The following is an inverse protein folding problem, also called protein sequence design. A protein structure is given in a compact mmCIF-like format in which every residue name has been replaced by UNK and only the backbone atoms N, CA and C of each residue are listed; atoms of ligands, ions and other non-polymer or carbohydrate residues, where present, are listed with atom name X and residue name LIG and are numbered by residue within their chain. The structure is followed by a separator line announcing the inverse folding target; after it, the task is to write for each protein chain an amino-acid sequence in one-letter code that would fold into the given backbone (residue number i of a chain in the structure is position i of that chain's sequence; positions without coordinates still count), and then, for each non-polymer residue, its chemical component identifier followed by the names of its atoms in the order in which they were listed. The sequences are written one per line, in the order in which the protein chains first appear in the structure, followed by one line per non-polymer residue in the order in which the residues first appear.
data_IF_519389133055
#
_entry.id   IF_519389133055
#
_cell.length_a   1.000
_cell.length_b   1.000
_cell.length_c   1.000
_cell.angle_alpha   90.00
_cell.angle_beta   90.00
_cell.angle_gamma   90.00
#
_symmetry.space_group_name_H-M   'P 1'
#
loop_
_entity.id
_entity.type
_entity.pdbx_description
1 polymer ?
#
# COMPACT_ATOMS: atom_id res chain seq x y z
N UNK A 1 -11.68 18.47 22.55
CA UNK A 1 -10.14 19.05 23.61
C UNK A 1 -10.35 17.51 23.87
N UNK A 2 -9.08 17.01 23.27
CA UNK A 2 -8.33 15.82 22.99
C UNK A 2 -7.22 15.93 23.91
N UNK A 3 -6.73 15.44 24.80
CA UNK A 3 -5.01 15.67 25.39
C UNK A 3 -3.93 15.32 23.99
N UNK A 4 -2.83 15.68 24.16
CA UNK A 4 -1.91 15.32 23.26
C UNK A 4 -1.06 14.54 24.25
N UNK A 5 -0.53 13.07 23.73
CA UNK A 5 -0.03 12.24 24.51
C UNK A 5 1.44 13.10 24.83
N UNK A 6 1.73 12.53 25.80
CA UNK A 6 3.36 13.57 26.37
C UNK A 6 4.29 12.48 26.31
N UNK A 7 5.05 12.71 24.98
CA UNK A 7 6.47 11.72 24.70
C UNK A 7 7.36 11.94 25.95
N UNK A 8 7.32 10.75 26.67
CA UNK A 8 8.57 10.29 27.94
C UNK A 8 10.09 10.08 27.39
N UNK A 9 10.42 11.02 27.77
CA UNK A 9 12.13 10.99 27.47
C UNK A 9 13.11 9.67 27.69
N UNK A 10 12.78 9.10 25.97
CA UNK A 10 13.76 7.89 26.18
C UNK A 10 15.95 7.93 27.37
N UNK A 11 16.01 7.25 27.85
CA UNK A 11 17.15 7.90 28.74
C UNK A 11 18.57 6.81 28.06
N UNK A 12 17.98 6.87 26.55
CA UNK A 12 19.03 6.25 25.60
C UNK A 12 19.45 7.63 24.77
N UNK A 13 19.50 8.41 24.31
CA UNK A 13 20.17 9.49 23.72
C UNK A 13 20.66 10.54 24.39
N UNK A 14 21.82 10.24 24.17
CA UNK A 14 23.28 11.56 24.24
C UNK A 14 22.91 12.92 23.86
N UNK A 15 22.74 13.58 25.29
CA UNK A 15 22.15 14.85 25.27
C UNK A 15 22.65 15.69 24.22
N UNK A 16 24.17 15.26 23.48
CA UNK A 16 24.81 16.53 22.85
C UNK A 16 23.75 16.83 21.25
N UNK A 17 23.29 16.11 20.83
CA UNK A 17 22.51 16.24 19.32
C UNK A 17 21.13 17.13 20.07
N UNK A 18 20.68 17.42 21.04
CA UNK A 18 18.97 18.77 21.97
C UNK A 18 19.44 20.15 21.42
N UNK A 19 20.98 20.92 21.31
CA UNK A 19 21.51 22.07 21.49
C UNK A 19 21.60 21.99 19.96
N UNK A 20 21.29 21.70 18.89
CA UNK A 20 21.86 22.29 17.47
C UNK A 20 20.20 22.26 16.92
N UNK A 21 19.21 22.13 17.42
CA UNK A 21 17.57 22.16 16.80
C UNK A 21 16.73 23.87 16.96
N UNK A 22 17.27 24.05 18.19
CA UNK A 22 16.67 25.79 18.93
C UNK A 22 17.03 26.86 18.59
N UNK A 23 17.88 26.63 17.75
CA UNK A 23 18.56 28.18 16.70
C UNK A 23 17.88 28.32 15.58
N UNK A 24 17.68 27.60 15.02
CA UNK A 24 16.96 27.83 13.50
C UNK A 24 15.40 28.40 13.20
N UNK A 25 15.33 28.88 14.37
CA UNK A 25 13.68 29.44 14.08
C UNK A 25 13.86 31.30 14.28
N UNK A 26 14.19 32.06 12.56
CA UNK A 26 13.90 33.33 12.89
C UNK A 26 12.24 33.46 12.14
N UNK A 27 12.11 34.59 12.72
CA UNK A 27 10.39 34.84 12.04
C UNK A 27 10.98 35.83 11.31
N UNK A 28 10.55 35.69 10.02
CA UNK A 28 10.21 36.28 9.15
C UNK A 28 8.76 37.02 8.96
N UNK A 29 8.60 38.02 9.19
CA UNK A 29 7.75 39.54 9.38
C UNK A 29 7.76 39.67 7.83
N UNK A 30 6.42 38.77 7.60
CA UNK A 30 6.27 39.64 5.59
C UNK A 30 4.87 40.37 6.17
N UNK A 31 5.34 41.59 5.98
CA UNK A 31 4.36 43.18 6.24
C UNK A 31 3.42 43.04 5.24
N UNK A 32 2.32 43.49 6.02
CA UNK A 32 0.78 43.60 4.88
C UNK A 32 1.38 44.72 3.56
N UNK A 33 0.84 44.77 2.39
CA UNK A 33 0.54 45.07 1.37
C UNK A 33 -0.91 44.63 0.15
N UNK A 34 -1.57 45.51 0.56
CA UNK A 34 -2.28 45.96 -0.72
C UNK A 34 -3.22 44.72 -1.35
N UNK A 35 -4.73 44.69 -0.82
CA UNK A 35 -5.76 44.12 -1.15
C UNK A 35 -6.28 45.53 -2.35
N UNK A 36 -6.28 45.59 -3.59
CA UNK A 36 -6.70 46.36 -4.75
C UNK A 36 -5.93 46.10 -6.19
N UNK A 37 -6.28 44.64 -6.59
CA UNK A 37 -5.78 44.84 -8.42
C UNK A 37 -6.63 43.48 -8.78
N UNK A 38 -7.04 42.29 -7.62
CA UNK A 38 -7.58 41.47 -8.64
C UNK A 38 -9.43 41.34 -8.95
N UNK A 39 -10.12 42.72 -8.35
CA UNK A 39 -11.69 42.70 -9.47
C UNK A 39 -11.85 43.28 -10.46
N UNK A 40 -10.65 43.15 -11.54
CA UNK A 40 -11.30 44.24 -12.11
C UNK A 40 -11.03 43.17 -13.33
N UNK A 41 -11.08 42.29 -13.23
CA UNK A 41 -10.89 41.27 -14.42
C UNK A 41 -12.30 40.04 -14.76
N UNK A 42 -13.09 40.13 -13.65
CA UNK A 42 -14.19 39.23 -13.82
C UNK A 42 -14.96 39.72 -14.48
N UNK A 43 -14.86 41.49 -14.64
CA UNK A 43 -16.29 42.11 -15.07
C UNK A 43 -16.73 42.39 -16.33
N UNK A 44 -15.47 42.18 -17.04
CA UNK A 44 -15.57 42.55 -18.52
C UNK A 44 -15.72 41.08 -19.39
N UNK A 45 -16.06 40.29 -19.41
CA UNK A 45 -16.41 39.02 -19.99
C UNK A 45 -17.75 38.80 -20.42
N UNK A 46 -18.80 39.26 -19.51
CA UNK A 46 -19.94 39.00 -19.56
C UNK A 46 -21.03 39.90 -20.83
N UNK A 47 -20.12 40.66 -21.17
CA UNK A 47 -20.80 41.76 -22.01
C UNK A 47 -20.93 41.65 -23.65
N UNK A 48 -20.22 40.65 -23.77
CA UNK A 48 -20.45 40.11 -24.89
C UNK A 48 -21.71 39.15 -25.51
N UNK A 49 -22.30 38.46 -24.51
CA UNK A 49 -23.12 36.85 -24.59
C UNK A 49 -24.65 37.60 -25.10
N UNK A 50 -24.89 38.53 -25.55
CA UNK A 50 -26.23 39.02 -26.34
C UNK A 50 -26.09 39.10 -27.28
N UNK A 51 -26.56 37.51 -28.20
CA UNK A 51 -27.37 37.99 -29.87
C UNK A 51 -26.72 36.62 -30.41
N UNK A 52 -27.55 35.27 -30.18
CA UNK A 52 -27.87 34.24 -30.75
C UNK A 52 -28.88 33.48 -30.34
N UNK A 53 -30.33 33.14 -31.25
CA UNK A 53 -31.41 32.23 -30.64
C UNK A 53 -31.32 31.17 -30.00
N UNK A 54 -31.98 30.47 -29.59
CA UNK A 54 -31.85 28.87 -28.92
C UNK A 54 -32.15 28.38 -30.09
N UNK A 55 -31.13 27.74 -30.36
CA UNK A 55 -31.18 26.42 -31.03
C UNK A 55 -31.59 25.48 -30.47
N UNK A 56 -32.44 24.62 -30.72
CA UNK A 56 -33.00 23.41 -30.01
C UNK A 56 -31.68 22.25 -30.47
N UNK A 57 -30.94 22.32 -28.91
CA UNK A 57 -30.11 20.96 -28.99
C UNK A 57 -30.85 19.71 -28.51
N UNK A 58 -30.48 19.02 -30.13
CA UNK A 58 -30.93 17.88 -29.59
C UNK A 58 -29.73 16.80 -28.74
N UNK A 59 -30.86 16.48 -27.61
CA UNK A 59 -29.70 15.80 -26.87
C UNK A 59 -28.94 14.70 -27.14
N UNK A 60 -27.87 14.63 -27.37
CA UNK A 60 -26.88 13.80 -27.18
C UNK A 60 -26.27 13.31 -26.30
N UNK A 61 -26.91 12.39 -25.38
CA UNK A 61 -25.69 11.71 -24.21
C UNK A 61 -24.36 11.24 -24.59
N UNK A 62 -23.77 12.20 -24.15
CA UNK A 62 -22.35 11.65 -24.49
C UNK A 62 -22.11 11.21 -23.27
N UNK A 63 -21.89 9.55 -23.56
CA UNK A 63 -21.28 8.65 -22.50
C UNK A 63 -19.86 9.18 -22.22
N UNK A 64 -19.75 9.75 -21.23
CA UNK A 64 -18.01 9.94 -21.02
C UNK A 64 -17.71 8.80 -21.19
N UNK A 65 -16.23 8.87 -22.02
CA UNK A 65 -14.97 8.18 -22.23
C UNK A 65 -14.71 7.77 -21.10
N UNK A 66 -15.29 7.20 -20.24
CA UNK A 66 -14.50 6.65 -18.66
C UNK A 66 -13.67 5.30 -19.01
N UNK A 67 -12.28 5.75 -17.87
CA UNK A 67 -11.81 4.46 -18.59
C UNK A 67 -12.50 2.97 -18.07
N UNK A 68 -12.30 1.98 -18.91
CA UNK A 68 -12.72 0.88 -18.62
C UNK A 68 -11.69 -0.17 -17.77
N UNK A 69 -12.32 -0.89 -16.97
CA UNK A 69 -11.65 -1.82 -15.72
C UNK A 69 -10.97 -3.26 -17.07
N UNK A 70 -9.76 -3.44 -16.28
CA UNK A 70 -9.30 -4.91 -16.68
C UNK A 70 -10.09 -6.10 -15.80
N UNK A 71 -9.80 -5.87 -14.71
CA UNK A 71 -10.77 -6.53 -13.36
C UNK A 71 -11.39 -5.66 -12.70
N UNK A 72 -12.47 -6.46 -12.42
CA UNK A 72 -13.30 -5.40 -10.80
C UNK A 72 -13.78 -6.79 -9.96
N UNK A 73 -13.09 -6.74 -8.52
CA UNK A 73 -13.30 -7.52 -7.49
C UNK A 73 -14.37 -7.15 -6.83
N UNK A 74 -15.44 -7.55 -6.05
CA UNK A 74 -16.90 -7.73 -5.89
C UNK A 74 -16.68 -8.62 -4.82
N UNK A 75 -18.35 -7.91 -3.59
CA UNK A 75 -18.60 -9.09 -2.87
C UNK A 75 -17.33 -9.44 -1.51
N UNK A 76 -16.30 -8.63 -1.45
CA UNK A 76 -15.54 -8.74 0.13
C UNK A 76 -15.60 -7.03 0.61
N UNK A 77 -14.78 -7.69 2.19
CA UNK A 77 -14.30 -6.73 2.78
C UNK A 77 -13.21 -5.66 2.75
N UNK A 78 -13.11 -5.11 1.85
CA UNK A 78 -11.78 -4.11 1.24
C UNK A 78 -10.72 -3.46 1.69
N UNK A 79 -10.14 -3.70 3.02
CA UNK A 79 -10.02 -2.74 3.96
C UNK A 79 -8.30 -1.47 2.82
N UNK A 80 -8.68 -0.61 3.03
CA UNK A 80 -8.15 0.77 2.06
C UNK A 80 -7.00 0.84 2.75
N UNK A 81 -6.65 0.90 4.06
CA UNK A 81 -6.03 1.86 4.59
C UNK A 81 -6.16 3.34 4.64
N UNK A 82 -7.10 4.12 4.42
CA UNK A 82 -7.22 5.40 4.56
C UNK A 82 -8.24 5.83 5.18
N UNK A 83 -7.56 6.94 6.02
CA UNK A 83 -9.18 7.29 6.99
C UNK A 83 -9.92 7.74 6.48
N UNK A 84 -9.85 8.58 4.92
CA UNK A 84 -11.30 8.79 4.81
C UNK A 84 -12.35 7.94 4.54
N UNK A 85 -12.09 6.54 3.86
CA UNK A 85 -12.48 5.81 3.29
C UNK A 85 -11.57 4.16 3.76
N UNK A 86 -11.59 3.92 5.40
CA UNK A 86 -11.06 2.91 5.16
C UNK A 86 -11.60 1.35 5.27
N UNK A 87 -13.15 1.49 4.87
CA UNK A 87 -13.43 0.35 3.89
C UNK A 87 -14.19 0.37 2.55
N UNK A 88 -13.91 -0.67 1.65
CA UNK A 88 -15.07 -0.11 0.62
C UNK A 88 -15.52 -1.46 0.09
N UNK A 89 -16.26 -1.81 -0.84
CA UNK A 89 -17.04 -3.20 -1.29
C UNK A 89 -16.27 -3.54 -2.38
N UNK A 90 -15.63 -2.81 -3.35
CA UNK A 90 -15.54 -3.51 -4.51
C UNK A 90 -14.52 -2.15 -5.18
N UNK A 91 -13.43 -3.18 -6.08
CA UNK A 91 -12.37 -2.16 -6.83
C UNK A 91 -12.07 -2.49 -7.83
N UNK A 92 -11.95 -1.44 -8.81
CA UNK A 92 -11.54 -1.67 -10.18
C UNK A 92 -10.45 -1.37 -10.53
N UNK A 93 -9.78 -2.18 -11.23
CA UNK A 93 -8.03 -2.13 -11.81
C UNK A 93 -8.03 -2.09 -13.25
N UNK A 94 -7.14 -1.48 -13.50
CA UNK A 94 -6.51 -1.40 -15.23
C UNK A 94 -5.49 -1.00 -14.94
N UNK A 95 -4.42 -1.60 -15.64
CA UNK A 95 -2.73 -1.62 -16.04
C UNK A 95 -2.33 -1.94 -14.85
N UNK A 96 -2.36 -2.72 -13.96
CA UNK A 96 -2.13 -2.47 -12.72
C UNK A 96 -2.30 -1.52 -11.49
N UNK A 97 -3.43 -0.54 -12.25
CA UNK A 97 -3.45 0.46 -10.45
C UNK A 97 -4.91 0.37 -10.49
N UNK A 98 -5.36 0.77 -9.69
CA UNK A 98 -6.37 1.21 -9.21
C UNK A 98 -7.14 2.20 -9.67
N UNK A 99 -8.13 2.27 -10.46
CA UNK A 99 -9.40 3.15 -11.26
C UNK A 99 -10.04 3.34 -10.41
N UNK A 100 -11.17 2.76 -9.55
CA UNK A 100 -11.87 3.42 -8.54
C UNK A 100 -12.27 2.30 -7.15
N UNK A 101 -12.56 2.35 -5.95
CA UNK A 101 -12.73 1.67 -4.68
C UNK A 101 -13.63 2.57 -3.89
N UNK A 102 -15.24 1.49 -4.11
CA UNK A 102 -16.31 1.78 -3.10
C UNK A 102 -17.22 0.93 -3.38
N UNK A 103 -18.53 1.74 -3.08
CA UNK A 103 -19.58 0.46 -3.48
C UNK A 103 -19.42 -0.42 -4.64
N UNK A 104 -20.28 -1.53 -4.77
CA UNK A 104 -19.87 -2.52 -5.76
C UNK A 104 -21.08 -1.57 -7.04
N UNK A 105 -21.85 -0.84 -6.62
CA UNK A 105 -22.45 0.00 -7.52
C UNK A 105 -21.66 0.88 -8.53
N UNK A 106 -20.95 1.57 -7.66
CA UNK A 106 -19.93 2.47 -8.20
C UNK A 106 -18.81 1.83 -9.27
N UNK A 107 -18.65 0.87 -8.72
CA UNK A 107 -17.35 0.40 -9.15
C UNK A 107 -17.67 -0.65 -10.79
N UNK A 108 -18.79 -0.95 -10.55
CA UNK A 108 -19.81 -1.55 -11.98
C UNK A 108 -19.78 -0.66 -12.89
N UNK A 109 -19.86 0.69 -12.73
CA UNK A 109 -20.11 2.00 -13.93
C UNK A 109 -18.24 1.71 -14.53
N UNK A 110 -17.58 1.11 -14.19
CA UNK A 110 -16.58 0.68 -15.04
C UNK A 110 -16.42 -0.51 -15.60
N UNK A 111 -17.22 -1.38 -15.91
CA UNK A 111 -17.28 -2.75 -16.66
C UNK A 111 -18.11 -2.39 -17.93
N UNK A 112 -16.93 -3.13 -18.86
CA UNK A 112 -17.27 -3.46 -20.56
C UNK A 112 -17.40 -4.34 -20.23
N UNK A 113 -17.75 -5.71 -21.82
CA UNK A 113 -17.62 -6.90 -22.50
C UNK A 113 -16.26 -7.48 -22.03
N UNK A 114 -15.16 -6.85 -21.95
CA UNK A 114 -13.75 -7.83 -21.61
C UNK A 114 -13.61 -7.41 -20.39
N UNK A 115 -14.29 -7.03 -19.60
CA UNK A 115 -13.98 -6.79 -18.33
C UNK A 115 -14.12 -8.22 -17.17
N UNK A 116 -12.78 -8.61 -16.93
CA UNK A 116 -12.97 -9.56 -15.48
C UNK A 116 -13.47 -9.57 -14.43
N UNK A 117 -14.07 -9.91 -14.12
CA UNK A 117 -15.21 -9.76 -12.50
C UNK A 117 -14.91 -10.93 -11.64
N UNK A 118 -14.34 -10.48 -10.78
CA UNK A 118 -13.74 -11.73 -9.72
C UNK A 118 -15.01 -11.60 -8.37
N UNK A 119 -15.29 -12.36 -7.86
CA UNK A 119 -15.92 -12.16 -6.69
C UNK A 119 -15.47 -13.01 -5.54
N UNK A 120 -15.08 -12.40 -5.03
CA UNK A 120 -14.42 -12.51 -2.97
C UNK A 120 -15.17 -13.16 -2.15
N UNK A 121 -16.16 -13.61 -2.27
CA UNK A 121 -17.05 -14.84 -1.60
C UNK A 121 -17.02 -14.20 -0.23
N UNK A 122 -17.28 -13.23 0.19
CA UNK A 122 -17.04 -12.65 1.78
C UNK A 122 -15.31 -12.35 2.16
N UNK A 123 -14.83 -12.87 1.45
CA UNK A 123 -13.18 -13.05 1.95
C UNK A 123 -12.49 -11.10 2.02
N UNK A 124 -11.67 -11.03 2.79
CA UNK A 124 -11.59 -9.88 3.07
C UNK A 124 -10.26 -9.47 1.88
N UNK A 125 -9.81 -8.19 1.24
CA UNK A 125 -8.87 -7.76 0.42
C UNK A 125 -8.73 -6.68 1.11
N UNK A 126 -7.07 -6.98 1.37
CA UNK A 126 -6.33 -5.89 2.27
C UNK A 126 -5.32 -5.56 1.15
N UNK A 127 -4.47 -4.44 1.26
CA UNK A 127 -3.36 -4.12 0.59
C UNK A 127 -2.19 -4.88 0.61
N UNK A 128 -1.67 -5.04 -0.46
CA UNK A 128 -0.08 -5.80 -0.57
C UNK A 128 0.85 -5.46 1.05
N UNK A 129 1.34 -6.62 1.17
CA UNK A 129 2.11 -6.33 2.24
C UNK A 129 3.77 -5.83 1.37
N UNK A 130 4.12 -4.42 2.33
CA UNK A 130 5.79 -3.79 1.60
C UNK A 130 6.33 -3.94 2.81
N UNK A 131 7.57 -5.01 2.20
CA UNK A 131 8.40 -5.01 3.54
C UNK A 131 9.95 -4.00 3.33
N UNK A 132 10.02 -3.02 4.20
CA UNK A 132 10.58 -2.10 3.94
C UNK A 132 12.37 -2.72 4.12
N UNK A 133 12.31 -3.30 5.05
CA UNK A 133 13.85 -3.59 5.26
C UNK A 133 13.52 -5.02 5.87
N UNK A 134 14.54 -5.90 5.25
CA UNK A 134 14.59 -7.58 5.28
C UNK A 134 15.01 -7.59 4.91
N UNK A 135 16.22 -8.64 5.94
CA UNK A 135 17.53 -9.59 5.10
C UNK A 135 17.19 -10.77 4.23
N UNK A 136 16.66 -10.39 3.11
CA UNK A 136 16.19 -11.40 2.03
C UNK A 136 17.05 -12.62 2.11
N UNK A 137 18.60 -12.21 1.87
CA UNK A 137 19.58 -13.23 1.35
C UNK A 137 19.76 -14.35 2.90
N UNK A 138 20.00 -13.82 3.73
CA UNK A 138 19.99 -14.56 5.51
C UNK A 138 18.24 -15.28 5.51
N UNK A 139 17.66 -14.83 4.89
CA UNK A 139 16.63 -15.90 4.74
C UNK A 139 16.59 -16.85 4.15
N UNK A 140 16.95 -17.12 2.50
CA UNK A 140 17.21 -17.39 1.63
C UNK A 140 18.31 -18.65 2.34
N UNK A 141 19.43 -18.07 2.79
CA UNK A 141 20.58 -19.03 3.90
C UNK A 141 19.58 -19.95 4.92
N UNK A 142 18.98 -19.63 5.61
CA UNK A 142 18.03 -20.44 6.94
C UNK A 142 17.15 -20.75 5.81
N UNK A 143 16.50 -20.52 5.03
CA UNK A 143 15.93 -21.93 4.23
C UNK A 143 16.68 -22.85 3.78
N UNK A 144 17.92 -22.93 3.49
CA UNK A 144 19.02 -24.05 3.14
C UNK A 144 19.62 -24.92 4.29
N UNK A 145 19.60 -24.49 5.59
CA UNK A 145 19.90 -24.63 6.63
C UNK A 145 19.10 -26.27 7.72
N UNK A 146 19.75 -26.47 8.40
CA UNK A 146 18.38 -27.62 8.94
C UNK A 146 18.43 -26.84 10.15
N UNK A 147 16.46 -26.99 10.46
CA UNK A 147 16.22 -26.22 11.55
C UNK A 147 16.11 -27.36 12.71
N UNK A 148 16.59 -26.73 13.76
CA UNK A 148 17.07 -27.48 14.61
C UNK A 148 16.42 -26.36 16.21
N UNK A 149 15.47 -25.67 15.87
CA UNK A 149 14.87 -24.52 17.05
C UNK A 149 13.82 -25.60 17.93
N UNK A 150 13.43 -25.15 18.88
CA UNK A 150 12.94 -25.97 19.30
C UNK A 150 11.13 -25.74 19.61
N UNK A 151 10.33 -26.65 19.89
CA UNK A 151 8.68 -26.08 19.81
C UNK A 151 9.01 -25.04 20.74
N UNK A 152 7.85 -24.25 19.59
CA UNK A 152 6.98 -24.54 18.98
C UNK A 152 7.37 -24.59 16.85
N UNK A 153 8.54 -23.77 17.08
CA UNK A 153 9.20 -23.65 15.95
C UNK A 153 9.76 -25.19 14.69
N UNK A 154 10.10 -25.94 15.80
CA UNK A 154 10.27 -27.45 15.47
C UNK A 154 9.96 -28.52 16.29
N UNK A 155 9.87 -29.49 15.82
CA UNK A 155 9.58 -30.69 16.89
C UNK A 155 10.90 -30.94 17.25
N UNK A 156 12.14 -30.45 17.74
CA UNK A 156 13.02 -30.82 18.37
C UNK A 156 12.92 -30.64 19.51
N UNK A 157 12.77 -31.79 20.56
CA UNK A 157 13.05 -31.93 21.72
C UNK A 157 14.30 -32.52 22.62
N UNK A 158 14.81 -33.32 22.18
CA UNK A 158 16.05 -34.15 22.58
C UNK A 158 17.45 -34.34 21.23
N UNK A 159 18.56 -34.29 22.01
CA UNK A 159 19.42 -34.36 21.18
C UNK A 159 19.44 -35.39 20.03
N UNK A 160 18.88 -36.25 19.84
CA UNK A 160 18.36 -37.27 19.32
C UNK A 160 17.59 -36.83 18.12
N UNK A 161 16.81 -35.81 18.74
CA UNK A 161 16.00 -35.59 16.95
C UNK A 161 16.72 -34.80 16.35
N UNK A 162 18.21 -33.60 17.28
CA UNK A 162 19.09 -32.82 16.02
C UNK A 162 19.90 -33.79 15.62
N UNK A 163 19.87 -34.64 15.87
CA UNK A 163 21.23 -35.34 14.95
C UNK A 163 20.13 -36.54 13.98
N UNK A 164 19.17 -36.84 14.14
CA UNK A 164 17.96 -37.22 13.34
C UNK A 164 17.70 -36.39 12.18
N UNK A 165 17.76 -35.39 12.43
CA UNK A 165 17.18 -33.87 11.64
C UNK A 165 18.54 -33.46 10.79
N UNK A 166 19.92 -33.61 11.16
CA UNK A 166 21.23 -33.39 10.89
C UNK A 166 21.49 -34.66 9.68
N UNK A 167 20.97 -35.74 9.99
CA UNK A 167 21.66 -36.73 9.04
C UNK A 167 20.22 -36.76 7.63
N UNK A 168 18.98 -36.37 8.00
CA UNK A 168 18.11 -36.59 6.91
C UNK A 168 18.87 -35.02 5.50
N UNK A 169 18.98 -34.18 6.43
CA UNK A 169 19.22 -33.04 5.68
C UNK A 169 20.92 -33.70 4.58
N UNK A 170 21.34 -34.15 5.42
CA UNK A 170 22.41 -34.54 4.66
C UNK A 170 22.55 -35.30 4.02
N UNK A 171 21.50 -36.50 3.51
CA UNK A 171 20.88 -37.41 2.60
C UNK A 171 19.84 -36.52 1.71
N UNK A 172 19.63 -35.35 2.20
CA UNK A 172 18.62 -34.93 1.30
C UNK A 172 19.53 -33.93 0.33
N UNK A 173 20.78 -32.95 0.73
CA UNK A 173 21.64 -32.23 0.12
C UNK A 173 22.52 -33.84 -1.00
N UNK A 174 22.71 -34.88 -0.38
CA UNK A 174 23.77 -35.89 -1.19
C UNK A 174 22.72 -36.25 -2.22
N UNK A 175 21.08 -36.38 -1.95
CA UNK A 175 20.54 -36.39 -3.12
C UNK A 175 20.40 -35.46 -4.37
N UNK A 176 20.43 -34.27 -4.18
CA UNK A 176 20.92 -32.83 -4.79
C UNK A 176 22.11 -32.52 -5.56
N UNK A 177 22.99 -33.40 -5.30
CA UNK A 177 24.17 -33.82 -6.02
C UNK A 177 25.59 -32.71 -5.52
N UNK A 178 24.96 -32.21 -4.23
CA UNK A 178 26.06 -31.75 -3.16
C UNK A 178 27.17 -32.62 -3.05
N UNK A 179 28.57 -32.94 -3.17
CA UNK A 179 29.41 -33.89 -2.86
C UNK A 179 30.08 -33.67 -1.39
N UNK A 180 29.80 -31.94 -1.21
CA UNK A 180 30.55 -31.52 0.33
C UNK A 180 29.91 -31.80 1.36
N UNK A 181 28.31 -32.53 0.95
CA UNK A 181 27.04 -32.88 2.20
C UNK A 181 28.00 -34.64 2.65
N UNK A 182 29.14 -35.23 1.62
CA UNK A 182 29.37 -36.34 2.67
C UNK A 182 30.46 -36.33 3.08
N UNK A 183 31.34 -35.01 3.08
CA UNK A 183 32.68 -35.11 4.14
C UNK A 183 32.48 -34.52 5.68
N UNK A 184 30.92 -34.10 5.85
CA UNK A 184 30.73 -33.82 7.41
C UNK A 184 30.35 -35.09 7.95
N UNK A 185 29.63 -36.21 7.08
CA UNK A 185 29.48 -37.81 7.50
C UNK A 185 30.60 -38.93 8.50
N UNK A 186 31.55 -38.00 8.66
CA UNK A 186 32.38 -39.03 9.06
C UNK A 186 32.59 -38.41 10.60
#
# INVERSE_FOLDING_TARGET
MIQQPQFGHCPCCNPLISLLIEKFTLPLRFTQLGTGALEAAIALSNKLAKTTAPSKVIGQSSKSFQAIADTIYINGEIITVNDAQPTAEAVAVKDGKILAVGSTAAVMEYQEEATRIIDLNGNIMVPGFIDAHSHILNYAIMLAVANLSPPPDSGVESIEDIVAILKEQIDTETSRGDKRAKVLAV
#
